data_IF_397827400769
#
_entry.id   IF_397827400769
#
_cell.length_a   1.000
_cell.length_b   1.000
_cell.length_c   1.000
_cell.angle_alpha   90.00
_cell.angle_beta   90.00
_cell.angle_gamma   90.00
#
_symmetry.space_group_name_H-M   'P 1'
#
loop_
_entity.id
_entity.type
_entity.pdbx_description
1 polymer ?
#
# COMPACT_ATOMS: atom_id res chain seq x y z
N UNK A 1 34.64 -1.55 -5.00
CA UNK A 1 33.30 -1.84 -5.28
C UNK A 1 32.51 -1.51 -4.80
N UNK A 2 32.21 -0.09 -4.71
CA UNK A 2 31.08 0.40 -4.37
C UNK A 2 29.58 -0.06 -3.71
N UNK A 3 29.35 -0.27 -2.50
CA UNK A 3 28.39 -1.23 -2.42
C UNK A 3 27.27 -0.96 -2.84
N UNK A 4 26.64 -1.17 -3.41
CA UNK A 4 25.40 -0.91 -4.01
C UNK A 4 24.06 -0.24 -3.51
N UNK A 5 24.36 0.88 -3.42
CA UNK A 5 23.23 1.50 -2.62
C UNK A 5 21.53 0.57 -2.73
N UNK A 6 20.84 0.21 -1.48
CA UNK A 6 20.34 -0.66 -1.32
C UNK A 6 18.53 0.21 -1.04
N UNK A 7 18.07 0.24 -2.22
CA UNK A 7 17.21 1.51 -2.64
C UNK A 7 16.05 0.84 -1.03
N UNK A 8 15.53 1.81 -0.16
CA UNK A 8 14.41 1.60 1.18
C UNK A 8 13.11 1.74 0.39
N UNK A 9 11.90 1.30 0.29
CA UNK A 9 10.41 1.27 0.15
C UNK A 9 9.86 1.18 1.38
N UNK A 10 9.42 1.83 1.67
CA UNK A 10 8.17 1.73 2.56
C UNK A 10 6.78 1.31 2.04
N UNK A 11 5.93 0.60 2.97
CA UNK A 11 4.81 0.17 3.00
C UNK A 11 4.01 0.98 4.08
N UNK A 12 3.12 1.83 3.28
CA UNK A 12 2.52 2.60 4.59
C UNK A 12 1.23 2.44 4.43
N UNK A 13 0.51 1.49 5.48
CA UNK A 13 -0.89 0.60 5.33
C UNK A 13 -0.96 0.66 7.00
N UNK A 14 -2.44 -0.29 6.60
CA UNK A 14 -2.95 -1.01 7.75
C UNK A 14 -2.52 -2.59 8.23
N UNK A 15 -3.36 -3.22 8.87
CA UNK A 15 -3.22 -4.60 8.80
C UNK A 15 -3.11 -5.71 7.76
N UNK A 16 -3.18 -5.18 6.38
CA UNK A 16 -3.14 -6.27 4.93
C UNK A 16 -1.53 -5.69 4.89
N UNK A 17 -0.58 -5.15 5.53
CA UNK A 17 0.47 -4.39 5.07
C UNK A 17 1.23 -5.08 6.87
N UNK A 18 0.58 -4.71 7.90
CA UNK A 18 1.53 -5.53 9.04
C UNK A 18 1.39 -6.59 9.15
N UNK A 19 0.87 -7.75 8.35
CA UNK A 19 0.55 -8.96 8.73
C UNK A 19 0.20 -9.82 9.53
N UNK A 20 -1.28 -9.01 9.59
CA UNK A 20 -2.19 -9.10 10.41
C UNK A 20 -2.41 -10.70 10.72
N UNK A 21 -1.99 -11.80 11.57
CA UNK A 21 -2.66 -13.08 12.02
C UNK A 21 -1.22 -13.96 11.29
N UNK A 22 -0.51 -13.52 10.29
CA UNK A 22 0.24 -14.14 9.98
C UNK A 22 1.98 -13.71 10.31
N UNK A 23 2.83 -15.11 9.99
CA UNK A 23 4.24 -14.99 10.34
C UNK A 23 4.72 -13.46 9.74
N UNK A 24 5.64 -12.98 10.53
CA UNK A 24 6.68 -11.58 9.95
C UNK A 24 6.69 -11.89 8.47
N UNK A 25 7.24 -13.25 8.17
CA UNK A 25 7.77 -13.16 6.45
C UNK A 25 6.80 -13.99 5.70
N UNK A 26 6.07 -13.99 6.32
CA UNK A 26 4.67 -14.12 5.25
C UNK A 26 3.78 -13.19 5.10
N UNK A 27 4.59 -11.98 5.71
CA UNK A 27 3.74 -10.83 5.44
C UNK A 27 4.21 -9.71 4.40
N UNK A 28 2.96 -9.40 3.37
CA UNK A 28 3.10 -8.35 2.79
C UNK A 28 4.10 -7.55 2.08
N UNK A 29 5.08 -7.05 3.21
CA UNK A 29 6.29 -6.22 2.94
C UNK A 29 7.63 -7.55 2.87
N UNK A 30 7.57 -8.20 3.41
CA UNK A 30 8.58 -9.18 3.56
C UNK A 30 8.36 -9.89 2.22
N UNK A 31 7.37 -10.82 2.04
CA UNK A 31 6.96 -11.61 0.69
C UNK A 31 7.17 -10.45 -0.96
N UNK A 32 6.85 -9.06 -0.28
CA UNK A 32 6.77 -8.29 -1.61
C UNK A 32 9.19 -8.05 -1.98
N UNK A 33 9.58 -7.77 -0.64
CA UNK A 33 11.14 -7.80 -0.83
C UNK A 33 11.60 -9.32 -1.46
N UNK A 34 10.82 -10.06 -1.14
CA UNK A 34 11.72 -11.31 -1.53
C UNK A 34 11.25 -11.39 -3.14
N UNK A 35 10.51 -11.62 -3.57
CA UNK A 35 9.97 -11.14 -5.18
C UNK A 35 10.84 -9.97 -5.76
N UNK A 36 10.92 -8.73 -5.19
CA UNK A 36 11.61 -7.77 -5.98
C UNK A 36 12.98 -8.29 -5.88
N UNK A 37 13.67 -8.83 -5.26
CA UNK A 37 15.33 -9.54 -5.00
C UNK A 37 14.95 -10.46 -5.93
N UNK A 38 14.22 -11.71 -6.39
CA UNK A 38 14.29 -12.43 -7.29
C UNK A 38 14.25 -11.70 -8.51
N UNK A 39 13.67 -10.70 -8.65
CA UNK A 39 14.01 -10.40 -9.89
C UNK A 39 15.07 -8.97 -10.41
N UNK A 40 15.79 -8.65 -8.96
CA UNK A 40 16.98 -8.40 -9.60
C UNK A 40 17.62 -6.92 -8.40
N UNK A 41 16.41 -6.67 -8.08
CA UNK A 41 16.31 -5.55 -7.51
C UNK A 41 17.02 -5.50 -6.58
N UNK A 42 17.91 -4.43 -5.76
CA UNK A 42 18.49 -4.10 -4.64
C UNK A 42 17.75 -3.49 -3.84
N UNK A 43 16.84 -3.70 -3.03
CA UNK A 43 15.70 -3.33 -2.59
C UNK A 43 15.60 -3.86 -0.93
N UNK A 44 15.59 -2.71 0.24
CA UNK A 44 14.91 -3.30 1.27
C UNK A 44 13.37 -2.47 1.79
N UNK A 45 12.40 -3.50 1.88
CA UNK A 45 11.23 -3.18 2.23
C UNK A 45 10.32 -2.95 3.75
N UNK A 46 10.39 -1.80 3.85
CA UNK A 46 10.06 -1.76 5.57
C UNK A 46 8.41 -1.65 5.74
N UNK A 47 8.26 -2.64 6.09
CA UNK A 47 6.89 -2.58 7.41
C UNK A 47 6.69 -1.68 8.01
N UNK A 48 5.98 -0.82 7.59
CA UNK A 48 5.09 0.44 8.27
C UNK A 48 3.49 0.41 8.55
N UNK A 49 3.01 -0.95 8.05
CA UNK A 49 1.61 -1.46 8.66
C UNK A 49 1.23 -1.12 10.35
N UNK A 50 0.53 -0.42 10.56
CA UNK A 50 -0.63 -0.87 11.72
C UNK A 50 -1.48 -1.06 11.55
N UNK A 51 -2.20 -2.19 12.38
CA UNK A 51 -3.21 -3.03 12.19
C UNK A 51 -4.24 -1.93 12.97
N UNK A 52 -5.46 -1.99 12.10
CA UNK A 52 -6.50 -0.93 12.49
C UNK A 52 -6.57 0.32 12.03
N UNK A 53 -5.55 0.99 11.68
CA UNK A 53 -5.27 2.55 10.86
C UNK A 53 -6.38 2.61 10.19
N UNK A 54 -6.72 3.85 10.00
CA UNK A 54 -7.41 4.51 8.72
C UNK A 54 -6.51 5.38 8.09
N UNK A 55 -7.07 6.04 7.03
CA UNK A 55 -6.06 7.14 6.76
C UNK A 55 -5.73 8.66 7.73
N UNK A 56 -6.15 8.81 8.41
CA UNK A 56 -5.93 9.90 9.27
C UNK A 56 -4.47 9.48 10.28
N UNK A 57 -4.77 8.40 11.02
CA UNK A 57 -3.89 7.27 11.62
C UNK A 57 -2.44 7.73 10.65
N UNK A 58 -2.63 7.01 9.83
CA UNK A 58 -1.54 6.50 8.35
C UNK A 58 -0.89 8.15 8.39
N UNK A 59 -1.70 9.40 8.49
CA UNK A 59 -1.50 10.16 7.92
C UNK A 59 -0.64 11.45 8.92
N UNK A 60 -1.34 10.94 10.18
CA UNK A 60 -0.82 10.81 11.73
C UNK A 60 0.83 10.58 11.98
N UNK A 61 1.06 9.69 11.42
CA UNK A 61 2.60 8.96 11.81
C UNK A 61 3.52 8.95 10.71
N UNK A 62 2.93 9.60 9.52
CA UNK A 62 3.94 9.75 8.27
C UNK A 62 5.08 9.79 8.52
N UNK A 63 5.58 11.13 9.42
CA UNK A 63 6.54 11.58 9.61
C UNK A 63 7.22 10.50 10.83
N UNK A 64 6.83 9.75 10.98
CA UNK A 64 7.60 7.88 11.23
C UNK A 64 7.93 7.02 10.97
N UNK A 65 6.78 7.11 9.75
CA UNK A 65 7.57 6.26 8.00
C UNK A 65 8.59 7.11 7.72
N UNK A 66 8.73 8.57 7.89
CA UNK A 66 9.60 9.01 7.15
C UNK A 66 11.08 8.89 7.64
N UNK A 67 11.22 8.78 8.58
CA UNK A 67 12.14 8.28 9.71
C UNK A 67 13.27 7.35 9.29
N UNK A 68 12.74 6.35 8.83
CA UNK A 68 13.52 5.45 7.85
C UNK A 68 14.09 5.87 6.66
N UNK A 69 14.00 6.88 6.12
CA UNK A 69 14.17 7.75 4.73
C UNK A 69 13.75 6.86 3.73
N UNK A 70 12.66 6.86 3.52
CA UNK A 70 12.35 5.86 2.19
C UNK A 70 12.56 6.31 0.91
N UNK A 71 13.09 6.06 -0.03
CA UNK A 71 13.06 6.31 -1.04
C UNK A 71 11.41 6.59 -1.92
N UNK A 72 10.76 5.52 -1.64
CA UNK A 72 9.32 5.07 -2.36
C UNK A 72 8.38 5.06 -1.25
N UNK A 73 7.30 5.50 -0.84
CA UNK A 73 6.40 4.79 -0.03
C UNK A 73 5.04 3.93 -1.34
N UNK A 74 4.72 2.86 -0.99
CA UNK A 74 3.50 2.42 -1.11
C UNK A 74 2.50 2.53 -0.41
N UNK A 75 1.42 3.57 -0.27
CA UNK A 75 0.62 4.00 0.43
C UNK A 75 -0.96 2.55 0.14
N UNK A 76 -1.31 2.17 1.46
CA UNK A 76 -2.14 1.24 1.34
C UNK A 76 -3.10 1.55 2.58
N UNK A 77 -4.32 2.71 2.32
CA UNK A 77 -5.19 2.46 3.79
C UNK A 77 -6.42 3.33 3.46
N UNK A 78 -7.23 3.34 4.10
CA UNK A 78 -8.96 3.59 4.12
C UNK A 78 -9.55 2.40 3.63
N UNK A 79 -9.14 1.11 4.20
CA UNK A 79 -10.10 0.27 4.44
C UNK A 79 -11.00 -0.16 5.72
N UNK A 80 -10.64 0.05 6.69
CA UNK A 80 -10.73 0.67 7.94
C UNK A 80 -11.61 1.91 7.74
N UNK A 81 -11.40 2.76 7.02
CA UNK A 81 -12.15 4.06 6.95
C UNK A 81 -13.92 3.43 6.62
N UNK A 82 -13.87 2.54 5.64
CA UNK A 82 -14.87 1.77 5.62
C UNK A 82 -15.60 1.14 6.47
N UNK A 83 -14.42 0.25 6.62
CA UNK A 83 -15.23 -0.45 8.31
C UNK A 83 -15.74 0.09 9.35
N UNK A 84 -15.69 1.47 9.51
CA UNK A 84 -16.05 2.15 10.48
C UNK A 84 -16.83 3.68 10.03
N UNK A 85 -17.56 3.05 8.56
CA UNK A 85 -18.56 3.93 7.66
C UNK A 85 -17.93 5.33 7.92
N UNK A 86 -16.95 5.87 7.70
CA UNK A 86 -16.62 7.50 7.92
C UNK A 86 -16.67 7.86 6.44
N UNK A 87 -16.90 8.77 6.44
CA UNK A 87 -17.33 9.68 5.14
C UNK A 87 -16.08 9.65 4.29
N UNK A 88 -16.46 9.21 2.77
CA UNK A 88 -15.49 8.92 2.12
C UNK A 88 -14.36 10.28 1.63
N UNK A 89 -14.92 11.63 1.75
CA UNK A 89 -14.54 12.85 1.40
C UNK A 89 -13.03 13.19 2.44
N UNK A 90 -13.25 12.49 4.41
CA UNK A 90 -12.26 12.34 4.93
C UNK A 90 -11.38 11.58 4.80
N UNK A 91 -11.25 10.67 4.03
CA UNK A 91 -10.28 9.68 3.44
C UNK A 91 -9.81 10.02 2.45
N UNK A 92 -10.33 10.61 1.45
CA UNK A 92 -9.35 11.60 -0.08
C UNK A 92 -9.14 12.63 0.86
N UNK A 93 -9.17 13.86 2.13
CA UNK A 93 -8.33 14.33 2.05
C UNK A 93 -7.09 14.01 2.72
N UNK A 94 -6.73 12.99 4.25
CA UNK A 94 -6.14 12.47 4.22
C UNK A 94 -5.29 11.85 3.09
N UNK A 95 -5.63 11.21 1.86
CA UNK A 95 -4.52 10.21 1.07
C UNK A 95 -4.12 11.39 0.46
N UNK A 96 -4.99 12.42 -0.03
CA UNK A 96 -4.28 13.84 -0.72
C UNK A 96 -3.18 14.66 -0.12
N UNK A 97 -3.54 14.54 1.23
CA UNK A 97 -2.47 14.61 2.26
C UNK A 97 -1.01 13.76 2.56
N UNK A 98 -1.27 12.68 2.24
CA UNK A 98 -0.04 12.03 2.42
C UNK A 98 0.40 12.33 1.19
N UNK A 99 -0.07 12.28 0.09
CA UNK A 99 0.71 11.89 -1.08
C UNK A 99 1.23 13.57 -1.45
N UNK A 100 0.74 14.38 -1.22
CA UNK A 100 1.34 15.81 -1.36
C UNK A 100 2.39 15.69 -0.53
N UNK A 101 2.12 15.31 1.24
CA UNK A 101 3.82 15.43 1.75
C UNK A 101 5.30 14.59 0.73
N UNK A 102 5.13 13.25 0.74
CA UNK A 102 5.67 12.33 0.32
C UNK A 102 6.51 13.27 -1.17
N UNK A 103 5.58 14.13 -2.04
CA UNK A 103 6.14 14.36 -3.38
C UNK A 103 6.83 15.72 -2.34
N UNK A 104 6.59 16.51 -1.21
CA UNK A 104 7.46 17.64 -1.18
C UNK A 104 8.91 17.20 -0.20
N UNK A 105 8.68 15.72 -0.03
CA UNK A 105 10.27 15.59 0.63
C UNK A 105 11.18 14.56 -0.66
N UNK A 106 10.75 14.86 -1.82
CA UNK A 106 11.15 14.08 -2.65
C UNK A 106 11.02 12.48 -2.60
N UNK A 107 10.01 12.01 -2.07
CA UNK A 107 9.60 10.94 -1.68
C UNK A 107 8.87 9.75 -3.11
N UNK A 108 9.16 9.31 -3.62
CA UNK A 108 8.28 8.77 -5.02
C UNK A 108 7.15 7.83 -4.25
N UNK A 109 5.79 7.82 -4.11
CA UNK A 109 4.93 7.45 -3.55
C UNK A 109 4.23 6.65 -4.81
N UNK A 110 3.56 5.31 -4.53
CA UNK A 110 2.88 4.60 -5.19
C UNK A 110 1.47 4.13 -4.27
N UNK A 111 0.46 4.96 -4.84
CA UNK A 111 -1.04 4.34 -4.41
C UNK A 111 -1.45 2.84 -4.93
N UNK A 112 -2.06 2.44 -3.82
CA UNK A 112 -2.57 1.04 -3.22
C UNK A 112 -3.83 1.35 -3.52
N UNK A 113 -5.09 1.25 -4.54
CA UNK A 113 -6.83 1.51 -4.11
C UNK A 113 -6.73 0.55 -3.26
N UNK A 114 -8.50 0.76 -2.95
CA UNK A 114 -8.78 0.16 -2.50
C UNK A 114 -10.86 0.24 -2.44
N UNK A 115 -11.77 -0.59 -2.38
CA UNK A 115 -13.05 -0.72 -2.61
C UNK A 115 -13.66 -0.74 -1.56
N UNK A 116 -15.04 -0.14 -1.18
CA UNK A 116 -15.99 0.03 -0.40
C UNK A 116 -16.75 -1.46 -0.56
N UNK A 117 -17.03 -2.11 0.68
CA UNK A 117 -18.16 -3.21 0.61
C UNK A 117 -19.08 -2.75 -0.22
N UNK A 118 -19.97 -3.79 -0.87
CA UNK A 118 -21.48 -3.37 -1.57
C UNK A 118 -22.40 -2.95 -0.95
N UNK A 119 -22.54 -3.50 0.24
CA UNK A 119 -23.36 -3.30 1.23
C UNK A 119 -23.52 -2.16 1.92
N UNK A 120 -23.00 -1.87 1.83
CA UNK A 120 -22.53 0.43 2.45
C UNK A 120 -23.51 1.04 1.09
N UNK A 121 -24.16 0.21 0.17
CA UNK A 121 -24.94 1.07 -0.47
C UNK A 121 -24.51 2.02 -1.65
N UNK A 122 -25.24 2.04 -2.99
CA UNK A 122 -24.69 2.73 -3.93
C UNK A 122 -23.73 4.26 -3.49
N UNK A 123 -24.40 5.45 -2.76
CA UNK A 123 -24.08 6.65 -2.32
C UNK A 123 -23.12 6.61 -1.30
N UNK A 124 -22.27 5.22 -0.98
CA UNK A 124 -21.12 5.23 -0.34
C UNK A 124 -19.79 4.32 -1.25
N UNK A 125 -20.31 3.20 -1.96
CA UNK A 125 -19.28 2.95 -2.18
C UNK A 125 -18.52 3.69 -3.70
N UNK A 126 -19.91 4.21 -4.39
CA UNK A 126 -19.43 4.81 -5.66
C UNK A 126 -18.61 6.26 -5.36
N UNK A 127 -18.57 7.40 -4.75
CA UNK A 127 -17.59 8.07 -4.57
C UNK A 127 -16.30 7.81 -3.44
N UNK A 128 -16.60 6.41 -2.58
CA UNK A 128 -15.48 5.74 -2.40
C UNK A 128 -14.37 5.09 -2.98
N UNK A 129 -15.04 4.79 -3.74
CA UNK A 129 -14.20 3.69 -5.01
C UNK A 129 -13.59 4.94 -6.09
N UNK A 130 -13.94 6.21 -6.20
CA UNK A 130 -13.40 6.83 -7.12
C UNK A 130 -12.55 7.69 -6.67
N UNK A 131 -12.19 8.00 -5.37
CA UNK A 131 -11.41 8.40 -5.14
C UNK A 131 -9.99 8.21 -5.29
N UNK A 132 -9.72 7.00 -5.26
CA UNK A 132 -8.41 6.36 -5.90
C UNK A 132 -8.07 6.68 -7.52
N UNK A 133 -8.27 6.29 -8.13
CA UNK A 133 -8.36 6.93 -9.56
C UNK A 133 -7.65 8.61 -9.72
N UNK A 134 -8.74 8.93 -9.21
CA UNK A 134 -8.41 10.72 -9.16
C UNK A 134 -7.61 11.24 -8.21
N UNK A 135 -7.29 10.77 -7.21
CA UNK A 135 -6.05 10.79 -6.59
C UNK A 135 -5.00 10.53 -7.09
N UNK A 136 -4.70 9.41 -7.54
CA UNK A 136 -3.49 8.80 -8.83
C UNK A 136 -3.55 10.11 -9.84
N UNK A 137 -4.66 10.40 -10.47
CA UNK A 137 -4.61 11.28 -11.51
C UNK A 137 -3.62 12.68 -10.92
N UNK A 138 -4.55 13.29 -9.69
CA UNK A 138 -4.06 14.80 -9.43
C UNK A 138 -2.50 14.69 -8.93
N UNK A 139 -2.02 13.51 -8.36
CA UNK A 139 -0.76 13.88 -8.00
C UNK A 139 0.21 12.95 -9.32
N UNK A 140 -0.31 12.07 -10.24
CA UNK A 140 0.62 11.90 -11.24
C UNK A 140 1.30 10.56 -10.84
N UNK A 141 0.63 10.01 -9.91
CA UNK A 141 1.68 8.71 -9.25
C UNK A 141 1.57 7.62 -9.46
N UNK A 142 2.15 6.43 -9.63
CA UNK A 142 2.26 4.83 -9.89
C UNK A 142 0.60 4.26 -9.10
N UNK A 143 -0.35 3.66 -9.89
CA UNK A 143 -1.40 3.44 -9.24
C UNK A 143 -1.60 2.05 -9.39
N UNK A 144 -1.93 1.12 -8.57
CA UNK A 144 -2.38 -0.13 -8.34
C UNK A 144 -4.06 0.11 -8.11
N UNK A 145 -4.48 -0.46 -8.50
CA UNK A 145 -6.24 0.11 -8.65
C UNK A 145 -7.10 -0.88 -7.44
N UNK A 146 -6.66 -2.08 -6.57
CA UNK A 146 -7.36 -2.68 -5.91
C UNK A 146 -6.46 -3.62 -5.48
N UNK A 147 -6.13 -3.19 -3.82
CA UNK A 147 -5.18 -4.04 -3.55
C UNK A 147 -5.25 -5.38 -3.48
N UNK A 148 -6.57 -5.69 -2.94
CA UNK A 148 -7.34 -7.21 -2.75
C UNK A 148 -7.78 -7.66 -4.16
N UNK A 149 -7.30 -7.80 -5.27
CA UNK A 149 -8.04 -7.77 -6.72
C UNK A 149 -6.95 -9.32 -6.34
N UNK A 150 -8.53 -9.98 -6.98
CA UNK A 150 -8.31 -11.67 -6.40
C UNK A 150 -8.37 -12.43 -5.75
N UNK A 151 -7.95 -11.60 -4.48
CA UNK A 151 -8.39 -12.38 -2.86
C UNK A 151 -9.42 -11.67 -2.38
N UNK A 152 -10.25 -10.82 -2.07
CA UNK A 152 -11.11 -10.20 -1.64
C UNK A 152 -12.35 -11.32 -1.80
N UNK A 153 -13.24 -11.71 -0.90
CA UNK A 153 -14.41 -12.51 -1.20
C UNK A 153 -13.99 -14.09 -1.36
N UNK A 154 -12.96 -14.75 -1.53
CA UNK A 154 -11.85 -15.84 -1.97
C UNK A 154 -11.61 -16.54 -0.66
N UNK A 155 -12.60 -17.66 -0.16
CA UNK A 155 -12.29 -18.55 1.53
C UNK A 155 -10.78 -18.66 1.63
N UNK A 156 -10.28 -19.43 0.45
CA UNK A 156 -9.05 -20.43 0.42
C UNK A 156 -7.94 -19.07 0.49
N UNK A 157 -8.29 -17.53 0.33
CA UNK A 157 -6.90 -16.97 0.46
C UNK A 157 -6.91 -16.19 1.47
N UNK A 158 -7.98 -16.06 2.63
CA UNK A 158 -8.01 -15.45 3.45
C UNK A 158 -8.40 -16.30 4.78
N UNK A 159 -7.84 -15.32 6.14
CA UNK A 159 -8.03 -16.02 7.21
C UNK A 159 -9.58 -16.29 7.62
N UNK A 160 -9.63 -16.93 8.93
CA UNK A 160 -11.72 -17.24 8.91
C UNK A 160 -12.46 -16.14 9.37
N UNK A 161 -11.85 -14.89 9.26
CA UNK A 161 -12.61 -13.70 9.49
C UNK A 161 -13.15 -13.09 8.07
N UNK A 162 -12.25 -13.98 6.89
CA UNK A 162 -13.11 -13.31 5.57
C UNK A 162 -12.01 -12.11 5.27
N UNK A 163 -11.89 -11.62 5.80
CA UNK A 163 -11.01 -9.74 5.67
C UNK A 163 -9.35 -10.33 5.35
N UNK A 164 -8.90 -10.45 6.06
CA UNK A 164 -7.44 -10.02 5.86
C UNK A 164 -6.92 -11.66 4.93
N UNK A 165 -5.92 -11.93 4.78
CA UNK A 165 -5.29 -12.38 3.53
C UNK A 165 -4.65 -13.27 4.28
N UNK A 166 -4.31 -14.97 3.89
CA UNK A 166 -3.81 -16.10 4.77
C UNK A 166 -2.16 -15.56 3.61
N UNK A 167 -1.51 -16.67 3.93
CA UNK A 167 -0.19 -16.69 3.14
C UNK A 167 -0.30 -16.34 1.97
N UNK A 168 -1.17 -17.42 1.47
CA UNK A 168 -1.19 -17.63 0.02
C UNK A 168 -1.89 -16.65 -0.48
N UNK A 169 -3.07 -15.79 0.07
CA UNK A 169 -3.50 -14.67 -0.28
C UNK A 169 -2.37 -13.47 -0.79
N UNK A 170 -1.50 -13.19 0.28
CA UNK A 170 -0.33 -12.75 0.42
C UNK A 170 0.35 -12.77 -0.89
N UNK A 171 0.65 -13.69 -1.52
CA UNK A 171 1.58 -14.21 -2.16
C UNK A 171 0.81 -14.03 -3.53
N UNK A 172 -0.54 -14.16 -3.76
CA UNK A 172 -1.74 -13.63 -4.68
C UNK A 172 -1.42 -11.80 -5.09
N UNK A 173 -1.44 -11.19 -4.06
CA UNK A 173 -1.42 -9.64 -4.07
C UNK A 173 -0.02 -9.44 -4.94
N UNK A 174 0.87 -10.61 -4.28
CA UNK A 174 2.20 -9.83 -4.49
C UNK A 174 2.57 -10.19 -5.78
N UNK A 175 2.13 -10.84 -6.81
CA UNK A 175 2.12 -11.53 -8.04
C UNK A 175 1.75 -11.11 -8.73
N UNK A 176 0.33 -9.80 -8.57
CA UNK A 176 -0.19 -9.06 -8.95
C UNK A 176 0.43 -7.53 -9.02
N UNK A 177 1.00 -7.34 -7.96
CA UNK A 177 1.12 -5.95 -7.69
C UNK A 177 2.53 -5.24 -8.58
N UNK A 178 3.49 -6.55 -8.23
CA UNK A 178 5.17 -7.15 -8.35
C UNK A 178 5.59 -5.82 -9.94
N UNK A 179 4.70 -6.52 -10.81
CA UNK A 179 5.29 -5.57 -12.17
C UNK A 179 4.67 -4.02 -11.98
N UNK A 180 4.07 -3.42 -11.23
CA UNK A 180 3.59 -2.03 -10.98
C UNK A 180 4.88 -1.40 -9.59
N UNK A 181 5.34 -1.98 -8.81
CA UNK A 181 6.59 -1.77 -7.70
C UNK A 181 7.51 -2.03 -8.35
N UNK A 182 8.01 -2.74 -9.27
CA UNK A 182 9.32 -3.00 -10.07
C UNK A 182 9.09 -1.83 -10.83
N UNK A 183 8.65 -1.47 -11.44
CA UNK A 183 8.67 -0.41 -12.61
C UNK A 183 9.22 0.67 -11.68
N UNK A 184 8.61 1.04 -10.89
CA UNK A 184 8.59 1.96 -9.86
C UNK A 184 10.16 1.98 -9.23
N UNK A 185 10.12 0.99 -8.78
CA UNK A 185 11.71 0.53 -8.31
C UNK A 185 12.81 0.67 -9.13
N UNK A 186 12.74 0.20 -10.39
CA UNK A 186 14.09 0.43 -11.38
C UNK A 186 13.87 1.76 -12.18
N UNK A 187 12.96 2.79 -12.05
CA UNK A 187 13.13 4.06 -12.56
C UNK A 187 13.84 4.81 -10.99
N UNK A 188 13.32 4.77 -10.17
CA UNK A 188 13.82 5.47 -9.03
C UNK A 188 15.39 5.30 -8.58
N UNK A 189 15.72 3.92 -9.00
CA UNK A 189 17.17 3.71 -8.83
C UNK A 189 17.46 4.19 -9.76
N UNK A 190 17.26 4.35 -10.97
CA UNK A 190 18.06 5.35 -11.90
C UNK A 190 18.25 6.42 -11.64
N UNK A 191 17.46 7.25 -10.59
CA UNK A 191 16.95 8.53 -10.69
C UNK A 191 18.31 8.64 -9.52
N UNK A 192 18.88 7.94 -8.66
CA UNK A 192 19.52 7.87 -7.75
C UNK A 192 20.92 7.75 -8.12
N UNK A 193 21.50 7.36 -9.34
CA UNK A 193 22.39 6.57 -9.45
C UNK A 193 23.06 7.70 -10.52
#
# INVERSE_FOLDING_TARGET
MAGQETLRLAVLGDSLTAGYGLAPEEAFPARLEKALREQGCAVRVINAGVSGDTSAGGLARLEWTLADEPHIVLVNLGGNDTLRGLAPEHTRANLDAILTRLRERGVQPILAGMRAPRNFGRDYYIPFDALYPSLAEKHDVPFYPFFLEGVAGVPELNLPDGIHPNAQGVEEIVRRILLVVKDVVTQEKAAIE
#
